data_IF_855705047135
#
_entry.id   IF_855705047135
#
_cell.length_a   1.000
_cell.length_b   1.000
_cell.length_c   1.000
_cell.angle_alpha   90.00
_cell.angle_beta   90.00
_cell.angle_gamma   90.00
#
_symmetry.space_group_name_H-M   'P 1'
#
loop_
_entity.id
_entity.type
_entity.pdbx_description
1 polymer ?
#
# COMPACT_ATOMS: atom_id res chain seq x y z
N UNK A 1 -19.22 8.29 -6.85
CA UNK A 1 -17.86 9.11 -6.41
C UNK A 1 -17.98 9.77 -5.07
N UNK A 2 -16.85 8.92 -4.51
CA UNK A 2 -16.71 9.91 -2.86
C UNK A 2 -16.09 11.03 -2.87
N UNK A 3 -15.13 11.49 -3.98
CA UNK A 3 -14.75 13.16 -4.03
C UNK A 3 -13.38 13.00 -3.03
N UNK A 4 -12.71 11.52 -2.55
CA UNK A 4 -11.40 11.42 -2.13
C UNK A 4 -10.52 11.55 -3.82
N UNK A 5 -9.43 12.16 -3.42
CA UNK A 5 -8.15 12.35 -4.11
C UNK A 5 -7.11 11.48 -4.32
N UNK A 6 -6.58 10.94 -4.48
CA UNK A 6 -5.36 10.22 -4.46
C UNK A 6 -3.71 10.89 -5.60
N UNK A 7 -2.43 10.32 -4.87
CA UNK A 7 -1.53 10.11 -5.62
C UNK A 7 -1.11 8.77 -5.77
N UNK A 8 -1.05 8.14 -6.63
CA UNK A 8 -0.38 6.56 -6.39
C UNK A 8 0.82 6.38 -6.63
N UNK A 9 2.07 5.93 -6.12
CA UNK A 9 2.97 5.56 -6.08
C UNK A 9 2.68 3.97 -6.12
N UNK A 10 3.87 3.72 -7.48
CA UNK A 10 3.99 2.18 -7.63
C UNK A 10 5.81 2.04 -8.19
N UNK A 11 6.39 1.02 -7.01
CA UNK A 11 7.58 0.94 -6.91
C UNK A 11 8.03 -0.40 -7.23
N UNK A 12 8.54 -0.45 -8.36
CA UNK A 12 9.37 -1.44 -9.54
C UNK A 12 9.93 -2.28 -8.14
N UNK A 13 10.01 -3.51 -8.74
CA UNK A 13 10.72 -4.33 -7.81
C UNK A 13 10.11 -4.77 -6.32
N UNK A 14 9.45 -3.53 -5.48
CA UNK A 14 9.03 -3.51 -3.82
C UNK A 14 7.33 -4.62 -4.36
N UNK A 15 7.34 -4.85 -3.17
CA UNK A 15 5.74 -5.39 -2.34
C UNK A 15 5.27 -4.76 -2.22
N UNK A 16 5.10 -3.85 -2.42
CA UNK A 16 3.87 -2.65 -2.10
C UNK A 16 3.65 -1.68 -2.91
N UNK A 17 2.53 -0.70 -3.07
CA UNK A 17 2.73 0.37 -3.46
C UNK A 17 1.96 1.01 -2.34
N UNK A 18 1.92 2.46 -3.13
CA UNK A 18 1.31 3.52 -1.62
C UNK A 18 0.69 4.25 -2.31
N UNK A 19 -0.76 4.54 -1.76
CA UNK A 19 -1.87 5.77 -1.99
C UNK A 19 -1.76 6.91 -1.36
N UNK A 20 -1.61 8.06 -1.68
CA UNK A 20 -1.53 8.90 -0.79
C UNK A 20 -3.27 9.87 -0.74
N UNK A 21 -3.64 9.75 0.32
CA UNK A 21 -4.88 10.43 -0.02
C UNK A 21 -5.44 11.53 0.56
N UNK A 22 -6.48 12.32 -0.19
CA UNK A 22 -6.35 13.80 0.75
C UNK A 22 -8.17 13.42 0.79
N UNK A 23 -9.11 14.22 1.32
CA UNK A 23 -10.46 14.23 1.27
C UNK A 23 -10.47 15.15 0.24
N UNK A 24 -12.23 15.58 0.27
CA UNK A 24 -12.51 16.61 -0.81
C UNK A 24 -12.58 18.08 -0.41
N UNK A 25 -11.94 18.46 0.37
CA UNK A 25 -11.13 19.60 0.85
C UNK A 25 -9.84 19.97 0.54
N UNK A 26 -8.87 18.73 0.08
CA UNK A 26 -7.61 18.62 -0.14
C UNK A 26 -6.96 18.34 1.24
N UNK A 27 -7.72 18.01 2.34
CA UNK A 27 -7.10 17.49 3.48
C UNK A 27 -6.23 15.71 3.40
N UNK A 28 -5.10 15.98 3.92
CA UNK A 28 -3.94 15.04 3.94
C UNK A 28 -4.74 13.99 5.24
N UNK A 29 -5.62 12.59 4.50
CA UNK A 29 -5.71 11.72 5.93
C UNK A 29 -4.99 10.60 5.86
N UNK A 30 -3.69 10.63 4.95
CA UNK A 30 -3.09 9.18 5.31
C UNK A 30 -2.51 8.36 4.13
N UNK A 31 -1.60 7.25 4.01
CA UNK A 31 -1.39 6.47 3.19
C UNK A 31 -2.42 4.87 3.20
N UNK A 32 -2.85 4.65 2.42
CA UNK A 32 -2.80 3.20 1.79
C UNK A 32 -1.97 2.77 1.24
N UNK A 33 -1.51 1.34 1.82
CA UNK A 33 -0.26 0.76 1.25
C UNK A 33 -0.76 -0.51 0.70
N UNK A 34 -0.82 -1.29 -0.33
CA UNK A 34 -1.05 -2.22 -0.73
C UNK A 34 -0.24 -3.31 -0.53
N UNK A 35 -0.49 -4.43 0.00
CA UNK A 35 0.63 -5.63 -0.46
C UNK A 35 0.53 -6.39 -1.31
N UNK A 36 1.91 -6.22 -2.05
CA UNK A 36 2.14 -7.15 -3.51
C UNK A 36 2.71 -7.92 -3.34
N UNK A 37 2.24 -9.48 -4.05
CA UNK A 37 3.38 -10.36 -4.58
C UNK A 37 4.69 -9.72 -5.24
N UNK A 38 4.30 -8.80 -6.45
CA UNK A 38 5.63 -8.01 -7.39
C UNK A 38 5.06 -6.33 -7.45
N UNK A 39 5.67 -6.04 -8.17
CA UNK A 39 5.74 -4.96 -9.05
C UNK A 39 6.51 -4.91 -10.30
N UNK A 40 6.22 -5.14 -11.38
CA UNK A 40 6.99 -5.12 -12.80
C UNK A 40 6.75 -4.75 -13.78
N UNK A 41 7.68 -4.06 -14.49
CA UNK A 41 7.58 -3.03 -15.41
C UNK A 41 8.08 -4.00 -17.34
N UNK A 42 6.95 -3.60 -17.97
CA UNK A 42 7.42 -4.08 -19.26
C UNK A 42 6.79 -3.28 -20.27
N UNK A 43 8.09 -2.59 -21.30
CA UNK A 43 8.05 -1.08 -21.99
C UNK A 43 7.12 -0.75 -20.99
N UNK A 44 5.55 -0.18 -21.84
CA UNK A 44 4.91 1.29 -21.08
C UNK A 44 3.65 0.40 -20.37
N UNK A 45 3.90 -0.91 -19.76
CA UNK A 45 3.26 -1.50 -19.28
C UNK A 45 4.00 -2.08 -17.49
N UNK A 46 2.93 -1.16 -16.47
CA UNK A 46 3.18 -1.97 -15.32
C UNK A 46 2.21 -3.33 -14.83
N UNK A 47 2.92 -3.90 -14.46
CA UNK A 47 2.02 -5.39 -13.93
C UNK A 47 2.58 -5.39 -12.19
N UNK A 48 1.10 -5.72 -11.52
CA UNK A 48 1.14 -5.62 -10.61
C UNK A 48 0.22 -6.74 -9.89
N UNK A 49 0.45 -7.80 -8.68
CA UNK A 49 -0.25 -8.68 -8.25
C UNK A 49 -0.75 -8.38 -6.70
N UNK A 50 -2.22 -8.50 -6.74
CA UNK A 50 -2.40 -7.59 -5.64
C UNK A 50 -2.34 -9.17 -4.16
N UNK A 51 -2.18 -9.29 -3.05
CA UNK A 51 -1.89 -10.00 -2.03
C UNK A 51 -3.71 -9.90 -0.98
N UNK A 52 -4.61 -8.62 -1.38
CA UNK A 52 -5.47 -8.61 -0.40
C UNK A 52 -5.37 -7.93 1.11
N UNK A 53 -4.10 -8.13 1.64
CA UNK A 53 -3.85 -7.10 2.84
C UNK A 53 -3.40 -5.94 2.27
N UNK A 54 -4.15 -4.71 3.30
CA UNK A 54 -3.42 -3.77 3.43
C UNK A 54 -3.12 -3.09 4.45
N UNK A 55 -2.30 -2.03 4.33
CA UNK A 55 -1.85 -0.86 6.04
C UNK A 55 -2.28 -0.07 5.33
N UNK A 56 -3.13 0.79 6.72
CA UNK A 56 -3.29 2.16 6.48
C UNK A 56 -2.38 2.86 7.21
N UNK A 57 -1.92 3.62 7.30
CA UNK A 57 -0.95 4.52 7.76
C UNK A 57 -1.71 6.57 8.20
N UNK A 58 -1.89 6.50 9.60
CA UNK A 58 -2.28 7.59 9.81
C UNK A 58 -1.29 8.99 9.45
N UNK A 59 -1.61 10.31 9.17
CA UNK A 59 -0.73 11.09 9.29
C UNK A 59 -0.09 11.60 11.07
N UNK A 60 -0.39 10.79 11.96
CA UNK A 60 0.61 10.73 13.13
C UNK A 60 1.53 9.88 13.57
N UNK A 61 1.09 8.44 12.15
CA UNK A 61 2.37 7.66 12.18
C UNK A 61 1.59 6.52 12.84
N UNK A 62 0.38 6.14 13.54
CA UNK A 62 -0.34 5.29 14.03
C UNK A 62 -0.26 4.32 12.32
N UNK A 63 -0.27 2.93 12.53
CA UNK A 63 -0.57 2.10 11.55
C UNK A 63 -1.70 0.99 11.73
N UNK A 64 -2.02 0.58 11.37
CA UNK A 64 -3.32 -0.36 11.04
C UNK A 64 -3.25 -1.83 10.10
N UNK A 65 -3.45 -2.84 10.15
CA UNK A 65 -3.60 -3.80 9.18
C UNK A 65 -4.77 -3.76 8.73
N UNK A 66 -5.55 -3.57 7.29
CA UNK A 66 -6.78 -4.27 6.64
C UNK A 66 -7.08 -5.22 5.92
N UNK A 67 -8.03 -5.66 5.79
CA UNK A 67 -8.80 -6.69 4.89
C UNK A 67 -8.11 -8.44 5.06
N UNK A 68 -7.57 -8.59 6.39
CA UNK A 68 -6.69 -9.42 6.63
C UNK A 68 -7.69 -10.34 6.92
N UNK A 69 -9.30 -10.65 6.96
CA UNK A 69 -10.52 -11.25 6.08
C UNK A 69 -9.93 -12.24 4.89
N UNK A 70 -9.93 -10.82 3.78
CA UNK A 70 -10.10 -10.63 2.47
C UNK A 70 -8.96 -11.96 2.02
N UNK A 71 -7.74 -11.66 2.82
CA UNK A 71 -6.21 -12.73 2.77
C UNK A 71 -7.10 -13.83 3.05
N UNK A 72 -7.82 -13.80 4.15
CA UNK A 72 -7.86 -15.20 5.33
C UNK A 72 -9.52 -16.04 4.36
N UNK A 73 -10.05 -15.52 3.36
CA UNK A 73 -10.65 -15.83 2.73
C UNK A 73 -10.18 -16.04 1.19
N UNK A 74 -9.33 -15.61 0.90
CA UNK A 74 -8.52 -16.22 -0.75
C UNK A 74 -7.46 -17.32 -0.54
N UNK A 75 -6.94 -17.90 1.11
CA UNK A 75 -6.38 -18.93 1.51
C UNK A 75 -7.36 -19.92 1.61
N UNK A 76 -8.58 -19.84 2.40
CA UNK A 76 -9.60 -20.73 2.44
C UNK A 76 -10.32 -21.21 1.09
N UNK A 77 -10.54 -20.40 0.23
CA UNK A 77 -11.16 -20.89 -0.92
C UNK A 77 -10.14 -21.19 -2.24
N UNK A 78 -8.64 -21.15 -1.71
CA UNK A 78 -7.72 -21.92 -2.75
C UNK A 78 -6.95 -20.59 -3.62
N UNK A 79 -7.60 -19.43 -3.57
CA UNK A 79 -6.79 -18.95 -4.61
C UNK A 79 -5.78 -18.62 -4.32
N UNK A 80 -5.12 -18.60 -3.11
CA UNK A 80 -3.78 -18.29 -2.39
C UNK A 80 -3.19 -19.59 -1.97
N UNK A 81 -1.65 -19.43 -2.19
CA UNK A 81 -1.48 -21.07 -1.51
C UNK A 81 -0.88 -20.64 0.06
N UNK A 82 -0.64 -21.39 0.93
CA UNK A 82 0.30 -20.59 2.44
C UNK A 82 1.62 -20.25 2.80
N UNK A 83 1.95 -20.86 1.18
CA UNK A 83 3.66 -19.52 1.22
C UNK A 83 3.24 -18.50 0.55
N UNK A 84 1.90 -17.68 0.06
CA UNK A 84 1.65 -16.54 -0.47
C UNK A 84 1.08 -15.87 0.61
N UNK A 85 0.18 -16.67 1.64
CA UNK A 85 -0.23 -15.90 2.83
C UNK A 85 0.51 -15.65 3.98
N UNK A 86 1.30 -16.57 3.95
CA UNK A 86 2.48 -16.53 4.95
C UNK A 86 3.55 -14.92 4.68
N UNK A 87 4.08 -15.07 3.01
CA UNK A 87 4.23 -14.20 2.76
C UNK A 87 3.67 -12.48 2.62
N UNK A 88 2.64 -12.70 2.99
CA UNK A 88 1.74 -11.21 2.58
C UNK A 88 1.67 -10.73 4.31
N UNK A 89 2.10 -11.77 4.82
CA UNK A 89 2.30 -11.12 6.03
C UNK A 89 3.34 -10.53 6.95
N UNK A 90 4.26 -11.43 6.30
CA UNK A 90 5.96 -11.29 6.19
C UNK A 90 6.34 -9.83 5.84
N UNK A 91 5.73 -9.47 4.73
CA UNK A 91 5.47 -8.12 4.04
C UNK A 91 5.37 -6.97 4.74
N UNK A 92 4.10 -7.40 5.36
CA UNK A 92 2.90 -6.32 5.90
C UNK A 92 4.02 -5.90 7.27
N UNK A 93 4.36 -6.98 7.82
CA UNK A 93 5.19 -7.06 9.16
C UNK A 93 6.37 -6.06 9.25
N UNK A 94 7.37 -6.12 7.79
CA UNK A 94 8.00 -5.39 7.75
C UNK A 94 8.20 -3.84 6.81
N UNK A 95 6.89 -3.38 6.26
CA UNK A 95 6.35 -2.42 6.44
C UNK A 95 5.59 -1.95 8.33
N UNK A 96 5.14 -2.36 8.76
CA UNK A 96 5.21 -2.14 9.68
C UNK A 96 6.05 -2.19 11.15
N UNK A 97 7.21 -2.69 10.64
CA UNK A 97 8.35 -2.28 11.64
C UNK A 97 8.98 -1.04 11.05
N UNK A 98 8.93 -0.59 9.70
CA UNK A 98 9.85 0.18 9.09
C UNK A 98 9.05 1.59 9.56
N UNK A 99 7.60 1.58 9.51
CA UNK A 99 6.85 2.49 10.52
C UNK A 99 6.98 3.40 11.28
N UNK A 100 7.17 2.04 12.08
CA UNK A 100 7.64 2.33 13.85
C UNK A 100 9.04 3.29 13.78
N UNK A 101 9.57 2.66 12.81
CA UNK A 101 11.05 3.06 12.83
C UNK A 101 11.50 4.13 11.86
N UNK A 102 10.46 4.66 11.72
CA UNK A 102 10.15 6.30 10.70
C UNK A 102 10.95 6.03 9.43
N UNK A 103 10.91 4.63 8.86
CA UNK A 103 11.58 4.76 7.35
C UNK A 103 11.15 4.93 6.52
N UNK A 104 9.06 4.95 7.06
CA UNK A 104 8.41 4.44 6.02
C UNK A 104 7.71 5.46 6.09
N UNK A 105 6.60 6.26 5.50
CA UNK A 105 6.56 6.05 3.50
C UNK A 105 8.65 6.40 3.01
N UNK A 106 8.52 5.69 1.59
CA UNK A 106 10.03 6.59 1.39
C UNK A 106 9.96 8.14 0.79
N UNK A 107 11.08 8.84 1.08
CA UNK A 107 10.80 10.53 0.79
C UNK A 107 9.81 11.13 -0.05
N UNK A 108 10.21 10.29 -1.44
CA UNK A 108 9.46 10.76 -2.53
C UNK A 108 8.12 10.95 -2.41
N UNK A 109 7.66 9.64 -1.46
CA UNK A 109 6.01 9.78 -1.02
C UNK A 109 5.42 11.46 -0.36
N UNK A 110 6.49 11.66 0.37
CA UNK A 110 6.02 13.17 1.00
C UNK A 110 6.15 14.39 0.19
N UNK A 111 7.37 14.12 -1.14
CA UNK A 111 7.65 15.54 -1.12
C UNK A 111 6.80 15.65 -2.25
N UNK A 112 5.81 14.18 -3.01
CA UNK A 112 4.62 15.03 -3.87
C UNK A 112 3.53 15.47 -3.20
N UNK A 113 2.87 16.31 -3.86
CA UNK A 113 1.52 16.77 -3.01
C UNK A 113 0.32 17.24 -4.35
N UNK A 114 -0.80 17.12 -4.02
CA UNK A 114 -1.91 18.02 -4.92
C UNK A 114 -1.66 19.23 -5.65
N UNK A 115 -1.08 20.32 -4.73
CA UNK A 115 -0.31 21.49 -4.46
C UNK A 115 0.90 21.45 -5.70
N UNK A 116 1.52 19.82 -6.09
CA UNK A 116 3.11 20.08 -6.83
C UNK A 116 2.21 20.34 -8.41
N UNK A 117 1.51 20.40 -8.64
CA UNK A 117 1.08 20.76 -10.35
C UNK A 117 1.64 22.06 -10.37
N UNK A 118 2.80 22.50 -10.63
CA UNK A 118 2.60 23.80 -11.54
C UNK A 118 4.30 23.16 -12.09
#
# INVERSE_FOLDING_TARGET
ENEYTMIYFAFIGQNYDILKVYDKEGNFKGFYVDVLAYTKRYGDTLEMLDLFLDIFIFPNGEAFLLDEDELEMALNYGLIDKETFDFAYKVADEIMRAVKEKKFPPKIVWEYSLEGRE
#
